data_IF_542258804371
#
_entry.id   IF_542258804371
#
_cell.length_a   1.000
_cell.length_b   1.000
_cell.length_c   1.000
_cell.angle_alpha   90.00
_cell.angle_beta   90.00
_cell.angle_gamma   90.00
#
_symmetry.space_group_name_H-M   'P 1'
#
loop_
_entity.id
_entity.type
_entity.pdbx_description
1 polymer ?
#
# COMPACT_ATOMS: atom_id res chain seq x y z
N UNK A 1 28.56 1.32 8.86
CA UNK A 1 27.19 1.58 8.47
C UNK A 1 26.45 1.03 9.58
N UNK A 2 25.43 1.60 10.33
CA UNK A 2 24.43 0.23 11.09
C UNK A 2 23.64 -0.27 9.78
N UNK A 3 23.55 -1.74 10.07
CA UNK A 3 22.43 -2.25 8.86
C UNK A 3 21.08 -1.73 9.11
N UNK A 4 20.86 -1.27 7.93
CA UNK A 4 19.06 -1.33 7.90
C UNK A 4 18.84 -2.33 8.43
N UNK A 5 17.91 -3.00 9.23
CA UNK A 5 17.44 -3.83 9.34
C UNK A 5 16.34 -3.40 8.49
N UNK A 6 15.84 -4.71 7.15
CA UNK A 6 14.58 -4.71 6.75
C UNK A 6 13.47 -4.66 7.52
N UNK A 7 12.29 -3.97 7.80
CA UNK A 7 10.83 -3.62 8.27
C UNK A 7 10.11 -5.33 7.94
N UNK A 8 11.06 -6.25 7.06
CA UNK A 8 10.06 -7.72 6.92
C UNK A 8 10.88 -8.63 7.15
N UNK A 9 12.30 -8.47 7.74
CA UNK A 9 13.26 -9.61 7.81
C UNK A 9 12.94 -10.78 8.96
N UNK A 10 11.32 -10.75 9.52
CA UNK A 10 10.95 -11.33 10.44
C UNK A 10 9.69 -12.18 10.65
N UNK A 11 8.60 -11.99 9.05
CA UNK A 11 7.24 -11.74 9.04
C UNK A 11 7.52 -13.17 8.22
N UNK A 12 7.03 -14.32 8.70
CA UNK A 12 6.85 -15.34 8.34
C UNK A 12 5.95 -15.24 7.49
N UNK A 13 5.78 -16.36 6.35
CA UNK A 13 5.53 -15.99 4.80
C UNK A 13 3.94 -16.46 5.09
N UNK A 14 3.13 -15.76 5.24
CA UNK A 14 1.91 -16.31 5.28
C UNK A 14 1.17 -16.15 3.99
N UNK A 15 1.89 -16.86 3.00
CA UNK A 15 1.23 -17.17 1.43
C UNK A 15 2.30 -18.16 0.69
N UNK A 16 1.27 -19.19 0.95
CA UNK A 16 1.39 -20.31 -0.10
C UNK A 16 1.23 -20.59 -1.45
N UNK A 17 0.70 -19.53 -1.74
CA UNK A 17 0.19 -19.23 -3.55
C UNK A 17 1.21 -18.98 -4.86
N UNK A 18 2.38 -18.13 -4.25
CA UNK A 18 3.36 -17.70 -5.41
C UNK A 18 4.39 -18.37 -5.23
N UNK A 19 4.32 -19.40 -4.59
CA UNK A 19 5.48 -20.18 -4.27
C UNK A 19 7.00 -19.45 -3.47
N UNK A 20 6.15 -18.50 -2.52
CA UNK A 20 7.19 -17.24 -2.12
C UNK A 20 7.79 -16.46 -2.72
N UNK A 21 7.46 -16.25 -3.84
CA UNK A 21 7.92 -14.87 -4.82
C UNK A 21 6.59 -13.54 -4.07
N UNK A 22 7.48 -12.41 -4.22
CA UNK A 22 7.26 -11.27 -3.65
C UNK A 22 8.05 -10.20 -4.88
N UNK A 23 7.36 -9.10 -4.43
CA UNK A 23 7.56 -7.72 -4.82
C UNK A 23 8.25 -6.80 -3.47
N UNK A 24 9.02 -6.50 -3.42
CA UNK A 24 9.06 -5.71 -2.30
C UNK A 24 9.76 -3.92 -2.78
N UNK A 25 8.99 -3.00 -1.89
CA UNK A 25 9.16 -1.20 -1.76
C UNK A 25 9.24 -0.89 -0.50
N UNK A 26 10.74 -0.79 -0.23
CA UNK A 26 11.20 0.19 0.72
C UNK A 26 11.28 1.41 0.73
N UNK A 27 10.76 2.29 1.52
CA UNK A 27 10.92 3.57 1.48
C UNK A 27 10.46 4.16 0.78
N UNK A 28 9.59 4.70 0.09
CA UNK A 28 8.64 5.42 -1.14
C UNK A 28 8.27 6.41 -0.59
N UNK A 29 9.21 7.59 -0.40
CA UNK A 29 8.16 8.76 -0.41
C UNK A 29 7.68 9.71 -1.39
N UNK A 30 6.58 9.76 -1.02
CA UNK A 30 5.42 10.64 -1.47
C UNK A 30 4.95 11.80 -1.14
N UNK A 31 4.70 12.55 -1.77
CA UNK A 31 3.98 14.56 -1.26
C UNK A 31 2.69 13.94 -1.28
N UNK A 32 2.04 13.82 -0.14
CA UNK A 32 0.16 13.96 0.02
C UNK A 32 0.04 14.80 0.52
N UNK A 33 -1.58 15.09 0.07
CA UNK A 33 -2.76 15.78 1.25
C UNK A 33 -3.09 15.14 2.07
N UNK A 34 -2.53 15.18 3.61
CA UNK A 34 -2.96 14.18 4.50
C UNK A 34 -2.63 14.65 5.79
N UNK A 35 -3.86 14.36 6.84
CA UNK A 35 -3.83 14.94 8.09
C UNK A 35 -5.77 15.16 8.58
N UNK A 36 -5.45 15.37 10.12
CA UNK A 36 -6.26 15.68 10.69
C UNK A 36 -6.22 16.67 11.39
N UNK A 37 -5.12 17.76 11.31
CA UNK A 37 -4.74 19.17 11.61
C UNK A 37 -5.04 20.17 11.14
N UNK A 38 -5.40 21.27 11.19
CA UNK A 38 -5.83 22.47 10.28
C UNK A 38 -4.37 22.89 9.59
N UNK A 39 -3.39 22.50 10.21
CA UNK A 39 -1.90 23.17 9.10
C UNK A 39 -1.92 22.34 8.19
N UNK A 40 -2.46 20.44 8.67
CA UNK A 40 -2.15 19.77 6.90
C UNK A 40 -3.13 19.71 6.43
N UNK A 41 -4.32 20.43 6.41
CA UNK A 41 -5.15 20.62 4.81
C UNK A 41 -4.69 22.25 3.99
N UNK A 42 -3.27 22.85 4.67
CA UNK A 42 -2.68 23.94 4.54
C UNK A 42 -1.45 23.76 2.94
N UNK A 43 -0.70 22.44 3.01
CA UNK A 43 -0.31 21.77 2.65
C UNK A 43 0.01 20.46 2.21
N UNK A 44 0.89 19.93 1.13
CA UNK A 44 0.93 18.61 1.02
C UNK A 44 2.51 18.31 1.98
N UNK A 45 2.33 17.18 2.86
CA UNK A 45 3.46 16.39 3.39
C UNK A 45 3.69 15.24 2.79
N UNK A 46 5.18 14.89 2.92
CA UNK A 46 5.69 13.29 2.82
C UNK A 46 4.88 12.66 3.73
N UNK A 47 4.26 11.25 2.66
CA UNK A 47 4.21 10.30 3.22
C UNK A 47 4.97 8.85 3.13
N UNK A 48 5.88 8.49 3.52
CA UNK A 48 6.73 7.13 3.39
C UNK A 48 5.74 5.89 3.38
N UNK A 49 6.16 5.31 2.29
CA UNK A 49 5.20 4.24 2.22
C UNK A 49 6.26 2.72 1.89
N UNK A 50 6.02 1.66 2.61
CA UNK A 50 6.82 0.34 2.35
C UNK A 50 5.79 -0.73 1.70
N UNK A 51 5.88 -1.37 0.78
CA UNK A 51 5.20 -2.44 0.27
C UNK A 51 5.82 -3.53 0.01
N UNK A 52 5.10 -5.16 0.62
CA UNK A 52 5.23 -5.97 -0.28
C UNK A 52 3.75 -7.07 -0.66
N UNK A 53 3.97 -7.12 -2.05
CA UNK A 53 3.29 -7.58 -2.85
C UNK A 53 3.69 -8.58 -3.42
N UNK A 54 2.71 -10.25 -2.84
CA UNK A 54 3.00 -10.82 -3.18
C UNK A 54 1.85 -11.85 -4.14
N UNK A 55 2.46 -13.03 -4.89
CA UNK A 55 2.17 -13.01 -6.01
C UNK A 55 1.35 -14.32 -5.70
N UNK A 56 -0.04 -14.67 -6.48
CA UNK A 56 -0.90 -15.62 -6.87
C UNK A 56 0.08 -17.25 -7.55
N UNK A 57 0.76 -16.92 -8.24
CA UNK A 57 1.60 -17.91 -8.86
C UNK A 57 2.92 -17.59 -8.96
N UNK A 58 3.69 -18.57 -9.19
CA UNK A 58 5.07 -18.38 -9.98
C UNK A 58 4.78 -17.26 -10.94
N UNK A 59 5.95 -16.12 -11.04
CA UNK A 59 5.72 -14.64 -11.86
C UNK A 59 6.17 -15.04 -13.02
N UNK A 60 5.49 -14.45 -14.28
CA UNK A 60 5.58 -15.31 -15.84
C UNK A 60 5.52 -14.26 -16.61
N UNK A 61 6.42 -13.81 -17.71
CA UNK A 61 6.54 -13.13 -18.66
C UNK A 61 5.60 -13.47 -19.86
N UNK A 62 4.91 -14.81 -19.87
CA UNK A 62 4.15 -15.26 -21.27
C UNK A 62 2.92 -14.64 -21.25
N UNK A 63 2.19 -14.13 -20.18
CA UNK A 63 1.18 -12.86 -20.38
C UNK A 63 1.54 -12.07 -19.38
N UNK A 64 0.72 -11.08 -19.83
CA UNK A 64 0.96 -9.34 -19.34
C UNK A 64 0.27 -9.22 -17.63
N UNK A 65 -0.71 -10.16 -17.61
CA UNK A 65 -1.04 -10.11 -16.30
C UNK A 65 -0.33 -11.29 -15.02
N UNK A 66 0.87 -11.66 -15.61
CA UNK A 66 1.54 -12.52 -15.14
C UNK A 66 2.58 -12.00 -13.73
N UNK A 67 3.16 -11.11 -14.22
CA UNK A 67 4.17 -10.16 -13.20
C UNK A 67 3.68 -9.15 -12.44
N UNK A 68 3.92 -8.54 -11.43
CA UNK A 68 4.44 -7.21 -11.10
C UNK A 68 5.70 -5.87 -11.68
N UNK A 69 4.71 -5.04 -12.12
CA UNK A 69 5.81 -4.23 -12.57
C UNK A 69 5.81 -3.14 -11.96
N UNK A 70 7.26 -3.54 -11.02
CA UNK A 70 7.24 -2.47 -10.04
C UNK A 70 7.13 -0.87 -9.74
N UNK A 71 7.85 -0.91 -10.87
CA UNK A 71 8.30 0.87 -11.67
C UNK A 71 6.85 1.13 -11.74
N UNK A 72 6.03 0.60 -12.34
CA UNK A 72 4.97 1.24 -13.03
C UNK A 72 4.21 1.15 -11.32
N UNK A 73 4.21 0.16 -10.32
CA UNK A 73 4.14 0.73 -9.49
C UNK A 73 4.06 1.89 -7.97
N UNK A 74 5.39 2.08 -8.20
CA UNK A 74 5.52 2.86 -8.00
C UNK A 74 5.56 4.65 -8.17
N UNK A 75 5.07 4.27 -9.38
CA UNK A 75 4.23 5.46 -10.84
C UNK A 75 3.42 5.79 -10.61
N UNK A 76 2.48 4.83 -10.18
CA UNK A 76 1.04 4.73 -10.10
C UNK A 76 0.52 5.54 -8.66
N UNK A 77 1.50 4.66 -7.68
CA UNK A 77 0.79 5.30 -6.32
C UNK A 77 1.32 7.03 -6.35
N UNK A 78 2.84 7.43 -6.74
CA UNK A 78 3.01 8.43 -7.11
C UNK A 78 2.32 9.73 -7.50
N UNK A 79 1.49 9.33 -8.70
CA UNK A 79 0.70 9.97 -9.23
C UNK A 79 -1.01 9.65 -8.77
N UNK A 80 -1.52 8.64 -7.74
CA UNK A 80 -2.47 8.50 -7.28
C UNK A 80 -2.12 10.05 -6.20
N UNK A 81 -1.30 10.26 -5.39
CA UNK A 81 -1.20 10.83 -4.30
C UNK A 81 -1.41 12.19 -5.07
N UNK A 82 -0.42 12.63 -5.81
CA UNK A 82 -0.60 13.54 -6.24
C UNK A 82 -1.71 14.31 -6.81
N UNK A 83 -2.57 13.29 -7.34
CA UNK A 83 -3.88 14.40 -7.69
C UNK A 83 -5.08 14.10 -6.70
N UNK A 84 -5.04 13.11 -6.02
CA UNK A 84 -6.29 12.90 -4.97
C UNK A 84 -6.71 14.09 -3.96
N UNK A 85 -7.56 14.19 -3.52
CA UNK A 85 -7.86 15.30 -2.59
C UNK A 85 -7.64 15.07 -0.98
N UNK A 86 -7.50 16.01 0.18
CA UNK A 86 -7.30 15.47 1.22
C UNK A 86 -7.47 14.35 1.98
N UNK A 87 -6.81 13.55 2.21
CA UNK A 87 -7.55 12.51 3.08
C UNK A 87 -7.11 12.55 5.14
N UNK A 88 -7.85 12.32 5.64
CA UNK A 88 -7.85 12.73 6.68
C UNK A 88 -6.87 11.84 7.82
N UNK A 89 -6.92 10.36 7.88
CA UNK A 89 -5.98 9.50 8.26
C UNK A 89 -5.33 8.32 6.75
N UNK A 90 -4.37 7.83 7.93
CA UNK A 90 -3.50 7.43 6.86
C UNK A 90 -4.11 5.34 6.77
N UNK A 91 -5.09 5.54 7.40
CA UNK A 91 -6.07 3.90 7.81
C UNK A 91 -6.59 3.87 6.09
N UNK A 92 -7.72 5.01 6.22
CA UNK A 92 -8.25 5.31 5.06
C UNK A 92 -7.22 5.41 3.46
N UNK A 93 -6.23 6.25 3.65
CA UNK A 93 -5.27 6.09 2.17
C UNK A 93 -5.03 4.81 2.21
N UNK A 94 -4.10 3.75 3.07
CA UNK A 94 -3.57 2.53 2.82
C UNK A 94 -4.79 1.59 2.63
N UNK A 95 -6.09 1.82 2.79
CA UNK A 95 -7.20 0.66 1.99
C UNK A 95 -7.16 1.25 0.73
N UNK A 96 -7.14 2.94 0.07
CA UNK A 96 -7.08 3.62 -1.36
C UNK A 96 -5.98 2.78 -1.68
N UNK A 97 -5.00 3.10 -1.51
CA UNK A 97 -3.47 2.17 -1.97
C UNK A 97 -4.03 1.00 -2.08
N UNK A 98 -4.16 0.38 -1.41
CA UNK A 98 -4.42 -1.44 -0.97
C UNK A 98 -5.46 -1.76 -2.53
N UNK A 99 -6.93 -1.35 -2.28
CA UNK A 99 -7.75 -1.00 -3.28
C UNK A 99 -6.96 -0.80 -4.70
N UNK A 100 -6.30 0.15 -4.98
CA UNK A 100 -5.36 0.40 -6.49
C UNK A 100 -4.73 -0.22 -7.23
N UNK A 101 -4.13 -1.21 -5.48
CA UNK A 101 -2.93 -2.35 -5.92
C UNK A 101 -3.57 -3.29 -6.60
N UNK A 102 -4.59 -3.82 -6.22
CA UNK A 102 -5.24 -4.98 -6.02
C UNK A 102 -6.02 -5.05 -7.65
N UNK A 103 -6.76 -3.97 -7.76
CA UNK A 103 -7.24 -3.45 -9.34
C UNK A 103 -6.43 -3.23 -10.21
N UNK A 104 -4.97 -2.87 -10.40
CA UNK A 104 -4.34 -2.77 -11.18
C UNK A 104 -3.19 -4.08 -11.62
N UNK A 105 -3.14 -5.04 -10.78
CA UNK A 105 -2.20 -6.23 -10.85
C UNK A 105 -3.24 -7.76 -10.67
N UNK A 106 -3.40 -8.45 -11.33
CA UNK A 106 -4.08 -9.53 -11.05
C UNK A 106 -3.06 -10.57 -10.64
N UNK A 107 -1.96 -10.42 -10.91
CA UNK A 107 -1.06 -11.51 -10.05
C UNK A 107 -0.82 -11.32 -8.44
N UNK A 108 -1.11 -10.25 -8.11
CA UNK A 108 -1.09 -9.90 -6.95
C UNK A 108 -1.90 -10.60 -6.07
N UNK A 109 -1.52 -11.34 -5.10
CA UNK A 109 -2.59 -12.35 -4.05
C UNK A 109 -2.64 -11.81 -2.49
N UNK A 110 -1.77 -11.15 -2.23
CA UNK A 110 -1.19 -11.06 -0.83
C UNK A 110 -0.42 -9.34 -0.85
N UNK A 111 -0.94 -8.18 -0.35
CA UNK A 111 0.07 -6.93 -0.25
C UNK A 111 -0.04 -6.58 1.84
N UNK A 112 0.67 -6.87 1.99
CA UNK A 112 1.36 -5.90 3.17
C UNK A 112 2.21 -4.24 2.75
N UNK A 113 1.39 -3.69 3.32
CA UNK A 113 1.32 -2.12 3.40
C UNK A 113 1.57 -1.34 4.34
N UNK A 114 2.96 -0.41 4.53
CA UNK A 114 3.01 0.02 5.58
C UNK A 114 3.09 1.80 5.13
N UNK A 115 2.31 2.81 6.37
CA UNK A 115 2.64 4.02 6.22
C UNK A 115 2.69 5.14 6.82
N UNK A 116 3.67 5.84 7.09
CA UNK A 116 4.20 6.50 8.43
C UNK A 116 4.42 8.02 7.27
N UNK A 117 4.00 9.03 8.79
CA UNK A 117 4.80 10.32 8.16
C UNK A 117 5.89 10.41 9.00
N UNK A 118 6.83 11.14 8.00
CA UNK A 118 8.52 10.75 8.37
C UNK A 118 8.53 11.89 9.18
N UNK A 119 7.69 13.12 10.01
CA UNK A 119 8.05 13.30 11.11
C UNK A 119 8.01 12.46 12.71
N UNK A 120 9.03 11.92 13.18
CA UNK A 120 9.30 11.31 14.21
C UNK A 120 9.01 11.85 15.10
N UNK A 121 8.04 11.11 16.08
CA UNK A 121 7.90 11.58 17.51
C UNK A 121 8.95 11.23 18.35
N UNK A 122 10.02 12.10 19.38
CA UNK A 122 10.94 12.04 20.09
C UNK A 122 10.47 10.36 21.05
N UNK A 123 11.41 9.59 20.83
CA UNK A 123 11.35 8.11 21.45
C UNK A 123 11.21 7.06 20.69
N UNK A 124 10.86 7.57 19.43
CA UNK A 124 10.06 6.57 18.20
C UNK A 124 11.27 6.30 17.09
N UNK A 125 11.64 5.38 16.46
CA UNK A 125 12.15 5.03 15.01
C UNK A 125 11.22 5.65 14.25
N UNK A 126 9.86 5.01 14.34
CA UNK A 126 8.77 5.26 13.15
C UNK A 126 7.66 4.90 14.00
N UNK A 127 6.78 5.54 13.46
CA UNK A 127 5.32 5.35 13.82
C UNK A 127 4.42 5.82 12.75
N UNK A 128 3.34 4.71 12.18
CA UNK A 128 2.92 4.22 11.22
C UNK A 128 1.35 3.63 11.27
N UNK A 129 0.34 3.13 10.21
CA UNK A 129 -0.34 1.96 10.20
C UNK A 129 0.27 0.87 9.41
N UNK A 130 -0.14 -0.33 9.37
CA UNK A 130 0.17 -1.21 8.31
C UNK A 130 -1.17 -1.83 8.28
N UNK A 131 -1.38 -2.50 6.91
CA UNK A 131 -2.53 -3.10 6.33
C UNK A 131 -1.61 -4.08 5.81
N UNK A 132 -2.68 -5.52 6.08
CA UNK A 132 -2.72 -6.80 5.92
C UNK A 132 -3.50 -7.08 5.31
N UNK A 133 -3.77 -7.23 3.79
CA UNK A 133 -4.79 -8.08 3.24
C UNK A 133 -4.33 -9.08 1.93
N UNK A 134 -5.41 -9.76 1.75
CA UNK A 134 -5.56 -10.29 0.90
C UNK A 134 -6.57 -10.38 -0.24
N UNK A 135 -6.45 -11.12 -1.92
CA UNK A 135 -7.34 -10.78 -2.27
C UNK A 135 -8.73 -11.06 -2.18
N UNK A 136 -9.04 -11.47 -1.30
CA UNK A 136 -9.98 -11.75 -0.45
C UNK A 136 -10.84 -10.90 0.19
N UNK A 137 -9.44 -10.37 0.96
CA UNK A 137 -9.95 -9.56 2.11
C UNK A 137 -10.23 -7.91 1.15
N UNK A 138 -9.40 -8.02 -0.05
CA UNK A 138 -10.18 -7.09 -0.91
C UNK A 138 -11.43 -7.07 -1.34
N UNK A 139 -11.49 -8.15 -2.34
CA UNK A 139 -13.02 -8.80 -2.77
C UNK A 139 -14.39 -8.58 -1.69
N UNK A 140 -13.74 -8.57 -0.15
CA UNK A 140 -15.28 -8.64 1.03
C UNK A 140 -15.00 -7.08 1.12
N UNK A 141 -14.05 -6.34 1.27
CA UNK A 141 -13.97 -4.76 0.95
C UNK A 141 -14.98 -4.07 0.05
N UNK A 142 -14.94 -4.62 -1.07
CA UNK A 142 -15.34 -3.84 -2.68
C UNK A 142 -16.80 -4.62 -2.31
N UNK A 143 -16.85 -5.78 -2.26
CA UNK A 143 -18.81 -5.85 -2.03
C UNK A 143 -19.34 -5.14 -1.04
N UNK A 144 -18.85 -4.57 0.11
CA UNK A 144 -19.17 -4.16 1.19
C UNK A 144 -19.27 -2.20 0.72
N UNK A 145 -18.49 -1.92 -0.08
CA UNK A 145 -18.18 -0.32 -0.65
C UNK A 145 -19.29 -0.27 -1.34
N UNK A 146 -19.55 -1.48 -2.04
CA UNK A 146 -20.32 -1.28 -3.49
C UNK A 146 -21.95 -1.43 -2.90
N UNK A 147 -22.36 -2.06 -1.98
CA UNK A 147 -23.55 -1.78 -1.35
C UNK A 147 -23.82 -0.79 -0.57
N UNK A 148 -22.76 -0.19 -0.03
CA UNK A 148 -23.44 1.11 0.74
C UNK A 148 -23.32 1.75 -0.75
N UNK A 149 -22.53 2.25 -1.20
CA UNK A 149 -22.89 3.26 -2.65
C UNK A 149 -24.32 3.30 -3.13
N UNK A 150 -24.91 1.81 -3.24
CA UNK A 150 -26.36 2.04 -4.12
C UNK A 150 -27.08 1.96 -3.13
N UNK A 151 -27.03 1.70 -1.54
CA UNK A 151 -27.96 2.57 -0.99
C UNK A 151 -28.20 3.75 -0.72
N UNK A 152 -27.37 4.67 -1.21
CA UNK A 152 -27.30 6.52 -1.17
C UNK A 152 -28.13 6.94 -2.34
N UNK A 153 -28.41 5.94 -3.11
CA UNK A 153 -29.58 6.64 -4.00
C UNK A 153 -30.68 6.05 -4.26
#
# INVERSE_FOLDING_TARGET
MKPVESPFAAREPMMQNGRGWSVFVDGLSVSARIGIYAHEHAAPQPVVIDARLAYRCEPSDADNDGWIDYDAYCARITSFLAHKPHTRLLETLAVEIAALSFEAWPALDALILALHKPKIRPGTQRIGIELNWTRADYAAWRAGADRASSAIR
#
